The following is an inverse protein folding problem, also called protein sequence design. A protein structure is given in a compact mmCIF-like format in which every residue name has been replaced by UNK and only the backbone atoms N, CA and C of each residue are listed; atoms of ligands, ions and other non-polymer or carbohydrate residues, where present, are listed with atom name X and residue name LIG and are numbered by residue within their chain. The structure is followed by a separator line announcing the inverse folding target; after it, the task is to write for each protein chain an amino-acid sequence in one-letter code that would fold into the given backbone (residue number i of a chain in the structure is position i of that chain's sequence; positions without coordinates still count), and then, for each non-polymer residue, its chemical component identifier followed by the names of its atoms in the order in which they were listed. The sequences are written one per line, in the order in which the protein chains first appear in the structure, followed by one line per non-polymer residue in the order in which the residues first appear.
data_IF_893905786962
#
_entry.id   IF_893905786962
#
_cell.length_a   1.000
_cell.length_b   1.000
_cell.length_c   1.000
_cell.angle_alpha   90.00
_cell.angle_beta   90.00
_cell.angle_gamma   90.00
#
_symmetry.space_group_name_H-M   'P 1'
#
loop_
_entity.id
_entity.type
_entity.pdbx_description
1 polymer ?
#
# COMPACT_ATOMS: atom_id res chain seq x y z
N UNK A 1 22.02 -46.97 -11.35
CA UNK A 1 21.52 -46.44 -9.89
C UNK A 1 21.28 -44.96 -10.09
N UNK A 2 20.29 -44.11 -10.71
CA UNK A 2 20.29 -42.70 -10.85
C UNK A 2 19.26 -41.62 -9.38
N UNK A 3 20.19 -41.34 -8.50
CA UNK A 3 19.91 -41.15 -7.26
C UNK A 3 18.97 -39.63 -8.15
N UNK A 4 18.02 -39.75 -7.90
CA UNK A 4 17.38 -38.74 -8.05
C UNK A 4 16.91 -37.58 -6.70
N UNK A 5 17.70 -36.30 -7.22
CA UNK A 5 18.03 -35.31 -6.24
C UNK A 5 16.48 -35.44 -5.72
N UNK A 6 16.35 -35.62 -3.90
CA UNK A 6 15.39 -35.81 -3.62
C UNK A 6 14.74 -33.86 -3.43
N UNK A 7 13.12 -33.91 -4.49
CA UNK A 7 12.41 -32.68 -4.23
C UNK A 7 12.52 -31.75 -3.12
N UNK A 8 13.35 -31.19 -2.56
CA UNK A 8 13.07 -29.88 -1.27
C UNK A 8 12.06 -29.67 -1.93
N UNK A 9 10.73 -30.12 -1.09
CA UNK A 9 9.22 -29.37 -1.07
C UNK A 9 9.49 -28.29 -0.11
N UNK A 10 9.78 -27.25 -0.63
CA UNK A 10 9.54 -25.63 -0.22
C UNK A 10 8.08 -25.91 0.19
N UNK A 11 7.14 -25.88 1.49
CA UNK A 11 6.42 -25.71 2.49
C UNK A 11 5.75 -24.10 1.36
N UNK A 12 4.75 -24.27 0.72
CA UNK A 12 4.25 -23.15 -0.26
C UNK A 12 3.88 -22.78 0.59
N UNK A 13 4.39 -20.92 0.68
CA UNK A 13 4.29 -19.93 2.01
C UNK A 13 2.58 -19.54 1.28
N UNK A 14 1.56 -19.89 1.65
CA UNK A 14 -0.09 -19.77 1.05
C UNK A 14 -0.06 -18.60 0.32
N UNK A 15 0.51 -18.33 -1.17
CA UNK A 15 0.49 -17.00 -1.71
C UNK A 15 -1.23 -16.43 -1.71
N UNK A 16 -2.64 -17.58 -2.19
CA UNK A 16 -3.60 -16.91 -2.16
C UNK A 16 -4.45 -17.72 -0.66
N UNK A 17 -4.69 -16.76 -0.16
CA UNK A 17 -6.21 -17.12 1.16
C UNK A 17 -7.07 -17.98 0.70
N UNK A 18 -8.22 -17.27 -0.67
CA UNK A 18 -8.50 -17.40 -0.66
C UNK A 18 -9.40 -17.09 -2.66
N UNK A 19 -9.90 -18.70 -3.28
CA UNK A 19 -10.24 -18.17 -4.84
C UNK A 19 -11.98 -18.15 -4.49
N UNK A 20 -12.09 -16.95 -5.09
CA UNK A 20 -13.47 -16.46 -5.34
C UNK A 20 -13.65 -16.17 -6.55
N UNK A 21 -13.67 -17.24 -7.53
CA UNK A 21 -13.78 -17.08 -9.40
C UNK A 21 -12.83 -16.33 -9.66
N UNK A 22 -13.13 -14.79 -10.33
CA UNK A 22 -11.50 -14.29 -11.11
C UNK A 22 -10.62 -13.72 -9.69
N UNK A 23 -11.19 -13.29 -8.27
CA UNK A 23 -10.75 -12.91 -7.73
C UNK A 23 -9.63 -13.65 -6.50
N UNK A 24 -8.39 -13.49 -7.39
CA UNK A 24 -7.42 -14.02 -5.89
C UNK A 24 -7.18 -13.08 -5.22
N UNK A 25 -7.50 -13.30 -3.60
CA UNK A 25 -7.21 -12.34 -2.52
C UNK A 25 -5.43 -13.39 -2.20
N UNK A 26 -4.46 -12.46 -2.69
CA UNK A 26 -3.40 -12.55 -2.01
C UNK A 26 -3.05 -12.43 -1.10
N UNK A 27 -2.33 -12.82 -0.12
CA UNK A 27 -1.98 -12.79 1.10
C UNK A 27 -1.73 -11.25 1.11
N UNK A 28 -0.95 -10.45 0.45
CA UNK A 28 0.00 -9.87 0.46
C UNK A 28 -1.18 -8.42 0.47
N UNK A 29 -2.53 -8.67 -0.15
CA UNK A 29 -3.27 -7.50 -0.37
C UNK A 29 -4.06 -7.60 0.99
N UNK A 30 -4.46 -9.05 1.69
CA UNK A 30 -5.39 -8.97 2.68
C UNK A 30 -4.18 -8.48 3.62
N UNK A 31 -3.17 -8.36 3.92
CA UNK A 31 -2.33 -7.67 4.70
C UNK A 31 -2.34 -6.50 4.45
N UNK A 32 -2.35 -5.53 3.50
CA UNK A 32 -2.23 -4.02 2.69
C UNK A 32 -3.26 -3.98 3.42
N UNK A 33 -4.41 -3.91 3.48
CA UNK A 33 -5.85 -3.91 3.91
C UNK A 33 -5.84 -4.25 5.39
N UNK A 34 -5.44 -4.74 5.78
CA UNK A 34 -5.10 -4.74 7.48
C UNK A 34 -4.22 -3.67 7.77
N UNK A 35 -3.29 -3.65 6.97
CA UNK A 35 -1.90 -2.75 7.27
C UNK A 35 -2.21 -0.99 7.27
N UNK A 36 -3.70 -1.01 5.96
CA UNK A 36 -3.95 0.43 6.16
C UNK A 36 -5.44 0.87 7.22
N UNK A 37 -6.35 -0.54 7.48
CA UNK A 37 -7.02 -0.29 8.50
C UNK A 37 -6.44 0.34 9.89
N UNK A 38 -5.54 -0.69 10.08
CA UNK A 38 -4.80 -0.87 11.61
C UNK A 38 -3.93 1.13 11.52
N UNK A 39 -3.34 1.52 10.55
CA UNK A 39 -2.98 2.68 10.65
C UNK A 39 -3.69 3.89 10.71
N UNK A 40 -5.11 3.43 10.01
CA UNK A 40 -6.29 4.77 10.07
C UNK A 40 -6.41 4.79 11.94
N UNK A 41 -7.01 3.42 12.49
CA UNK A 41 -7.31 3.29 13.92
C UNK A 41 -6.05 3.93 14.71
N UNK A 42 -4.88 3.84 14.56
CA UNK A 42 -3.89 4.32 15.29
C UNK A 42 -3.75 5.82 14.98
N UNK A 43 -3.50 6.29 14.06
CA UNK A 43 -4.28 7.59 13.62
C UNK A 43 -5.01 8.50 13.88
N UNK A 44 -6.25 8.08 14.04
CA UNK A 44 -7.11 8.40 14.92
C UNK A 44 -7.32 8.29 16.00
N UNK A 45 -6.61 7.89 16.66
CA UNK A 45 -6.39 7.74 18.16
C UNK A 45 -5.13 8.38 18.45
N UNK A 46 -3.92 9.07 17.95
CA UNK A 46 -3.31 9.70 18.61
C UNK A 46 -3.84 11.03 17.65
N UNK A 47 -4.57 11.38 16.56
CA UNK A 47 -4.87 12.66 16.33
C UNK A 47 -5.78 13.43 17.31
N UNK A 48 -6.78 12.31 18.00
CA UNK A 48 -7.78 12.60 19.21
C UNK A 48 -7.15 12.86 20.29
N UNK A 49 -5.85 12.19 20.77
CA UNK A 49 -5.10 12.72 21.52
C UNK A 49 -4.61 14.44 21.79
N UNK A 50 -4.06 14.42 20.32
CA UNK A 50 -3.40 16.18 19.92
C UNK A 50 -3.91 16.91 20.25
N UNK A 51 -6.06 16.68 19.46
CA UNK A 51 -6.78 17.67 19.28
C UNK A 51 -6.75 18.02 18.41
N UNK A 52 -6.31 16.88 17.09
CA UNK A 52 -6.65 17.18 15.85
C UNK A 52 -8.06 17.02 15.35
N UNK A 53 -8.25 17.48 13.71
CA UNK A 53 -9.96 17.34 13.45
C UNK A 53 -9.90 15.76 12.40
N UNK A 54 -10.76 14.77 13.61
CA UNK A 54 -11.25 13.81 13.50
C UNK A 54 -11.69 13.46 12.11
N UNK A 55 -12.21 14.24 11.26
CA UNK A 55 -13.00 14.15 10.32
C UNK A 55 -11.80 14.30 9.22
N UNK A 56 -11.23 14.73 9.22
CA UNK A 56 -9.38 14.85 8.31
C UNK A 56 -9.23 13.23 8.45
N UNK A 57 -9.42 12.63 9.20
CA UNK A 57 -8.96 11.14 8.95
C UNK A 57 -9.35 10.57 8.12
N UNK A 58 -10.59 10.48 8.00
CA UNK A 58 -10.94 9.32 6.76
C UNK A 58 -10.73 10.07 5.64
N UNK A 59 -10.86 11.05 5.30
CA UNK A 59 -10.10 12.15 3.92
C UNK A 59 -8.76 11.52 3.90
N UNK A 60 -7.65 11.78 4.70
CA UNK A 60 -6.54 11.13 4.52
C UNK A 60 -6.41 10.10 4.18
N UNK A 61 -7.51 9.04 4.85
CA UNK A 61 -7.06 7.33 4.71
C UNK A 61 -7.42 7.33 3.21
N UNK A 62 -8.32 7.53 2.89
CA UNK A 62 -9.31 7.69 1.21
C UNK A 62 -7.97 8.01 0.15
N UNK A 63 -7.27 9.33 0.37
CA UNK A 63 -6.44 9.80 -0.13
C UNK A 63 -5.20 9.24 -0.51
N UNK A 64 -5.03 8.98 0.74
CA UNK A 64 -3.25 8.17 1.00
C UNK A 64 -3.42 6.55 0.32
N UNK A 65 -4.79 5.79 -0.15
CA UNK A 65 -4.95 4.72 -0.51
C UNK A 65 -4.80 4.78 -2.03
N UNK A 66 -5.69 6.28 -2.25
CA UNK A 66 -5.97 6.33 -3.84
C UNK A 66 -4.23 6.92 -4.88
N UNK A 67 -3.68 7.68 -3.64
CA UNK A 67 -1.74 7.94 -4.21
C UNK A 67 -1.29 6.74 -3.73
N UNK A 68 -1.32 6.19 -3.15
CA UNK A 68 -0.78 5.07 -3.27
C UNK A 68 -0.82 3.57 -4.35
N UNK A 69 -1.97 4.00 -4.82
CA UNK A 69 -2.43 2.92 -6.20
C UNK A 69 -2.18 3.43 -7.23
N UNK A 70 -1.95 4.53 -7.08
CA UNK A 70 -1.87 5.89 -8.42
C UNK A 70 -0.03 5.80 -8.66
N UNK A 71 0.54 6.22 -7.37
CA UNK A 71 2.14 5.93 -7.49
C UNK A 71 2.59 4.80 -7.36
N UNK A 72 1.91 3.53 -7.24
CA UNK A 72 2.82 2.95 -7.10
C UNK A 72 2.52 2.05 -9.29
N UNK A 73 1.59 2.12 -9.84
CA UNK A 73 1.37 2.27 -11.05
C UNK A 73 2.29 2.98 -12.13
N UNK A 74 2.36 4.66 -11.38
CA UNK A 74 3.37 5.43 -12.32
C UNK A 74 4.44 5.27 -12.06
N UNK A 75 4.85 4.58 -10.72
CA UNK A 75 6.74 4.24 -10.72
C UNK A 75 6.65 2.81 -11.45
N UNK A 76 5.58 1.74 -11.51
CA UNK A 76 5.81 0.84 -12.44
C UNK A 76 5.79 0.84 -14.22
N UNK A 77 5.18 1.47 -14.57
CA UNK A 77 5.23 2.63 -15.53
C UNK A 77 6.66 3.02 -16.14
N UNK A 78 7.33 4.01 -15.19
CA UNK A 78 8.49 4.11 -15.48
C UNK A 78 9.54 3.59 -15.03
N UNK A 79 9.24 2.09 -14.47
CA UNK A 79 10.47 1.44 -14.30
C UNK A 79 10.55 0.11 -15.83
N UNK A 80 9.54 -0.01 -15.94
CA UNK A 80 9.11 -1.00 -17.44
C UNK A 80 8.64 -0.04 -18.56
N UNK A 81 9.22 1.10 -19.44
CA UNK A 81 8.90 2.29 -20.14
C UNK A 81 8.77 1.44 -21.42
N UNK A 82 9.74 1.13 -21.62
CA UNK A 82 9.69 -0.12 -22.76
C UNK A 82 8.06 -1.07 -23.47
N UNK A 83 8.16 -1.37 -22.49
CA UNK A 83 6.41 -2.09 -22.22
C UNK A 83 5.48 -1.00 -22.12
N UNK A 84 5.58 -0.19 -21.47
CA UNK A 84 4.08 0.88 -21.81
C UNK A 84 4.29 1.59 -22.94
N UNK A 85 5.33 1.89 -23.76
CA UNK A 85 5.37 2.20 -24.64
C UNK A 85 4.48 1.52 -25.55
N UNK A 86 4.81 0.15 -25.45
CA UNK A 86 4.42 -0.64 -26.56
C UNK A 86 2.53 -1.01 -26.03
N UNK A 87 2.38 -1.36 -24.87
CA UNK A 87 1.03 -2.05 -24.18
C UNK A 87 1.01 -0.71 -23.08
N UNK A 88 0.13 0.59 -23.14
CA UNK A 88 0.32 0.93 -21.69
C UNK A 88 -0.76 0.43 -21.57
N UNK A 89 -1.91 0.21 -22.06
CA UNK A 89 -3.09 -0.31 -21.22
C UNK A 89 -2.90 -1.55 -20.71
N UNK A 90 -2.26 -2.57 -21.20
CA UNK A 90 -1.87 -3.48 -20.57
C UNK A 90 -1.13 -3.19 -19.00
N UNK A 91 0.00 -2.73 -18.56
CA UNK A 91 0.57 -2.17 -17.91
C UNK A 91 -0.53 -1.39 -16.85
N UNK A 92 -1.71 -0.59 -17.33
CA UNK A 92 -1.93 0.16 -15.96
C UNK A 92 -2.84 -1.28 -15.83
N UNK A 93 -3.17 -1.99 -16.56
CA UNK A 93 -4.20 -2.94 -15.97
C UNK A 93 -3.78 -4.49 -15.72
N UNK A 94 -2.64 -4.61 -15.73
CA UNK A 94 -1.69 -5.87 -15.06
C UNK A 94 -1.92 -6.20 -13.73
N UNK A 95 -2.40 -7.13 -12.94
CA UNK A 95 -2.18 -7.57 -11.75
C UNK A 95 -0.52 -7.52 -10.90
N UNK A 96 0.16 -7.48 -11.56
CA UNK A 96 1.44 -7.48 -10.92
C UNK A 96 1.99 -5.93 -11.66
N UNK A 97 2.44 -5.62 -10.54
CA UNK A 97 3.42 -4.15 -10.70
C UNK A 97 2.55 -3.01 -9.73
N UNK A 98 2.83 -3.80 -8.40
CA UNK A 98 2.49 -2.43 -7.36
C UNK A 98 4.36 -2.42 -6.77
N UNK A 99 4.80 -1.83 -7.38
CA UNK A 99 6.20 -1.26 -6.50
C UNK A 99 5.82 -0.43 -5.10
N UNK A 100 6.65 -0.73 -4.33
CA UNK A 100 6.35 -0.35 -2.98
C UNK A 100 6.75 1.06 -2.60
N UNK A 101 8.10 1.27 -3.70
CA UNK A 101 8.05 2.46 -3.28
C UNK A 101 7.14 3.66 -3.94
N UNK A 102 6.67 3.01 -5.14
CA UNK A 102 6.14 4.16 -5.81
C UNK A 102 4.94 4.53 -5.28
N UNK A 103 4.11 3.34 -4.11
CA UNK A 103 3.02 3.52 -3.50
C UNK A 103 3.29 4.33 -1.90
N UNK A 104 4.39 4.25 -1.88
CA UNK A 104 5.05 4.90 -0.86
C UNK A 104 4.95 6.49 -0.61
N UNK A 105 5.60 6.78 -2.05
CA UNK A 105 5.75 7.68 -2.51
C UNK A 105 4.55 8.69 -2.80
N UNK A 106 3.87 8.29 -3.66
CA UNK A 106 2.12 8.43 -3.93
C UNK A 106 1.49 8.62 -2.74
N UNK A 107 1.30 7.53 -1.89
CA UNK A 107 0.70 8.31 -0.38
C UNK A 107 1.16 9.45 0.00
N UNK A 108 2.44 9.49 0.36
CA UNK A 108 2.72 10.62 0.74
C UNK A 108 2.42 11.57 0.44
N UNK A 109 2.69 12.37 -1.26
CA UNK A 109 2.27 13.07 -2.15
C UNK A 109 0.41 13.39 -1.41
N UNK A 110 0.17 12.69 -1.61
CA UNK A 110 -1.48 12.50 -1.89
C UNK A 110 -1.74 13.11 -0.46
N UNK A 111 -1.39 12.60 0.72
CA UNK A 111 -1.35 13.58 1.98
C UNK A 111 -0.62 14.51 1.90
N UNK A 112 0.10 15.13 1.57
CA UNK A 112 1.02 16.58 2.20
C UNK A 112 0.04 17.10 1.09
N UNK A 113 -0.68 17.13 -0.27
CA UNK A 113 -1.41 17.85 -0.43
C UNK A 113 -2.40 18.12 -0.17
N UNK A 114 -3.48 17.24 0.49
CA UNK A 114 -4.20 17.36 0.55
C UNK A 114 -4.41 17.99 2.33
N UNK A 115 -3.46 18.11 2.76
CA UNK A 115 -3.22 18.82 4.10
C UNK A 115 -2.81 19.89 3.66
N UNK A 116 -2.27 20.92 2.61
CA UNK A 116 -1.82 21.86 2.07
C UNK A 116 -3.31 22.34 1.70
N UNK A 117 -4.02 21.40 0.74
CA UNK A 117 -5.20 22.07 0.35
C UNK A 117 -6.35 22.64 1.28
N UNK A 118 -6.17 21.72 2.63
CA UNK A 118 -6.99 22.02 3.87
C UNK A 118 -6.46 23.26 4.64
N UNK A 119 -5.41 23.65 4.51
CA UNK A 119 -4.65 25.08 5.19
C UNK A 119 -4.17 24.19 6.52
N UNK A 120 -3.96 22.97 6.84
CA UNK A 120 -3.39 22.51 7.96
C UNK A 120 -2.15 22.39 7.81
N UNK A 121 -1.31 22.10 9.40
CA UNK A 121 0.40 22.32 9.56
C UNK A 121 0.69 21.02 9.25
N UNK A 122 1.33 20.59 8.61
CA UNK A 122 2.07 19.55 8.68
C UNK A 122 2.97 18.64 9.75
N UNK A 123 3.42 19.49 10.41
CA UNK A 123 4.30 19.27 11.76
C UNK A 123 3.15 17.98 12.22
N UNK A 124 1.93 18.84 13.22
CA UNK A 124 1.10 18.16 13.97
C UNK A 124 0.77 16.91 13.25
N UNK A 125 0.38 16.68 11.83
CA UNK A 125 -0.11 15.29 11.55
C UNK A 125 0.75 14.89 10.70
N UNK A 126 1.97 14.84 10.53
CA UNK A 126 2.94 14.32 10.56
C UNK A 126 3.26 13.18 11.61
N UNK A 127 3.55 13.80 12.64
CA UNK A 127 4.19 13.17 14.41
C UNK A 127 2.47 12.07 14.27
N UNK A 128 1.34 12.43 14.06
CA UNK A 128 0.47 11.53 13.95
C UNK A 128 0.57 10.39 13.31
N UNK A 129 1.07 10.83 12.08
CA UNK A 129 1.02 9.57 10.68
C UNK A 129 2.29 8.81 11.34
N UNK A 130 3.00 9.08 11.92
CA UNK A 130 4.69 8.20 12.19
C UNK A 130 4.11 7.10 12.57
N UNK A 131 3.73 6.89 13.88
CA UNK A 131 3.13 5.39 14.27
C UNK A 131 2.35 4.58 13.46
N UNK A 132 1.39 5.16 12.91
CA UNK A 132 0.58 4.39 11.55
C UNK A 132 1.17 4.14 10.19
N UNK A 133 2.03 4.93 10.12
CA UNK A 133 3.11 4.29 8.99
C UNK A 133 4.16 3.33 9.14
N UNK A 134 4.98 3.02 10.40
CA UNK A 134 5.64 2.40 10.93
C UNK A 134 4.53 0.88 11.12
N UNK A 135 3.53 1.03 11.79
CA UNK A 135 2.41 -0.32 12.01
C UNK A 135 1.83 -0.41 10.79
N UNK A 136 1.31 0.05 9.31
CA UNK A 136 1.65 -0.36 8.03
C UNK A 136 2.66 -1.10 7.56
N UNK A 137 3.73 -0.56 7.83
CA UNK A 137 4.87 -1.08 7.24
C UNK A 137 5.50 -2.65 8.34
N UNK A 138 4.87 -2.73 9.17
CA UNK A 138 5.16 -3.96 9.90
C UNK A 138 4.42 -5.25 9.24
N UNK A 139 2.94 -4.97 8.87
CA UNK A 139 1.90 -5.62 7.82
C UNK A 139 2.59 -5.77 6.56
N UNK A 140 2.84 -4.52 6.02
CA UNK A 140 3.31 -4.93 4.81
C UNK A 140 4.19 -5.85 4.38
N UNK A 141 5.35 -5.79 5.93
CA UNK A 141 6.90 -7.27 5.47
C UNK A 141 6.39 -8.59 6.17
N UNK A 142 4.72 -8.43 6.90
CA UNK A 142 4.04 -9.73 6.93
C UNK A 142 3.45 -10.44 6.04
N UNK A 143 2.85 -9.77 4.61
CA UNK A 143 1.97 -10.21 3.39
C UNK A 143 3.33 -10.28 2.67
#
# INVERSE_FOLDING_TARGET
MSSRPGRVTIPAVWPTLFKIGPLELGTFGLMAALGFLAAYFVFRAEAKRRGLQLKLSSELLVVSIIGSLVGARINYALEYWDVFVTDPVGILWSRYGFTWYGGFIGGALAVIILLKVRKQKLGPYGDALAPAIALGYVFGRAG
#
